data_IF_876252395568
#
_entry.id   IF_876252395568
#
_cell.length_a   1.000
_cell.length_b   1.000
_cell.length_c   1.000
_cell.angle_alpha   90.00
_cell.angle_beta   90.00
_cell.angle_gamma   90.00
#
_symmetry.space_group_name_H-M   'P 1'
#
loop_
_entity.id
_entity.type
_entity.pdbx_description
1 polymer ?
#
# COMPACT_ATOMS: atom_id res chain seq x y z
N UNK A 1 4.19 -14.77 20.62
CA UNK A 1 4.81 -15.36 19.20
C UNK A 1 5.29 -14.49 17.58
N UNK A 2 4.00 -13.41 17.09
CA UNK A 2 4.59 -12.34 16.74
C UNK A 2 5.21 -11.21 16.80
N UNK A 3 4.94 -10.55 18.14
CA UNK A 3 5.61 -9.50 18.91
C UNK A 3 7.16 -10.16 18.88
N UNK A 4 7.83 -10.90 18.92
CA UNK A 4 8.85 -11.51 19.22
C UNK A 4 9.48 -11.48 17.96
N UNK A 5 8.89 -12.10 16.88
CA UNK A 5 9.29 -12.26 15.59
C UNK A 5 9.40 -10.90 14.67
N UNK A 6 8.07 -10.03 14.92
CA UNK A 6 9.07 -8.28 14.84
C UNK A 6 10.30 -7.92 15.18
N UNK A 7 10.13 -8.22 16.62
CA UNK A 7 11.37 -7.12 17.31
C UNK A 7 12.62 -7.99 16.64
N UNK A 8 12.80 -9.21 16.07
CA UNK A 8 14.07 -9.60 15.69
C UNK A 8 14.28 -9.31 14.15
N UNK A 9 13.68 -8.87 13.29
CA UNK A 9 13.80 -8.62 11.96
C UNK A 9 13.65 -6.30 12.00
N UNK A 10 13.16 -5.90 12.51
CA UNK A 10 12.90 -4.43 12.70
C UNK A 10 13.89 -3.67 13.90
N UNK A 11 15.08 -3.50 13.22
CA UNK A 11 15.99 -2.35 13.46
C UNK A 11 15.56 -1.14 13.07
N UNK A 12 15.81 0.07 13.42
CA UNK A 12 15.37 1.60 13.10
C UNK A 12 15.72 1.69 11.17
N UNK A 13 16.55 1.23 10.31
CA UNK A 13 16.66 1.49 9.09
C UNK A 13 15.87 0.50 8.29
N UNK A 14 14.81 -0.30 8.73
CA UNK A 14 14.04 -1.89 8.00
C UNK A 14 13.41 -1.10 7.28
N UNK A 15 13.23 -1.36 5.55
CA UNK A 15 12.00 -1.40 4.82
C UNK A 15 11.57 -2.81 5.33
N UNK A 16 10.27 -2.83 5.88
CA UNK A 16 9.50 -4.33 5.52
C UNK A 16 8.19 -3.72 4.97
N UNK A 17 7.86 -4.80 3.70
CA UNK A 17 7.07 -4.86 3.10
C UNK A 17 5.45 -6.32 3.95
N UNK A 18 4.60 -5.30 4.26
CA UNK A 18 3.57 -6.51 4.68
C UNK A 18 2.81 -6.88 4.18
N UNK A 19 2.26 -7.81 3.32
CA UNK A 19 1.19 -8.23 2.51
C UNK A 19 -0.16 -8.26 3.40
N UNK A 20 -1.04 -7.46 2.83
CA UNK A 20 -2.12 -7.36 3.09
C UNK A 20 -3.44 -7.65 2.22
N UNK A 21 -5.06 -7.23 2.61
CA UNK A 21 -5.47 -7.37 1.56
C UNK A 21 -6.21 -8.83 1.66
N UNK A 22 -5.88 -9.69 2.30
CA UNK A 22 -6.86 -11.07 2.42
C UNK A 22 -8.21 -10.82 3.74
N UNK A 23 -7.95 -10.46 4.86
CA UNK A 23 -8.81 -9.97 5.29
C UNK A 23 -8.80 -8.92 6.36
N UNK A 24 -9.59 -8.01 6.34
CA UNK A 24 -9.68 -6.71 6.76
C UNK A 24 -8.83 -6.62 8.44
N UNK A 25 -9.79 -7.48 9.21
CA UNK A 25 -9.87 -7.16 10.92
C UNK A 25 -8.80 -8.26 11.40
N UNK A 26 -8.00 -9.18 10.66
CA UNK A 26 -6.77 -10.04 10.50
C UNK A 26 -5.92 -8.89 10.18
N UNK A 27 -5.83 -8.18 9.06
CA UNK A 27 -4.94 -7.05 9.01
C UNK A 27 -4.60 -6.00 10.06
N UNK A 28 -5.29 -5.95 10.63
CA UNK A 28 -5.86 -4.56 11.25
C UNK A 28 -5.23 -5.06 12.71
N UNK A 29 -5.16 -6.19 12.59
CA UNK A 29 -4.64 -6.94 14.24
C UNK A 29 -3.29 -6.83 14.42
N UNK A 30 -2.33 -6.89 12.84
CA UNK A 30 -1.50 -6.94 12.22
C UNK A 30 -0.72 -5.70 12.49
N UNK A 31 -1.15 -4.49 11.89
CA UNK A 31 -0.79 -3.12 12.19
C UNK A 31 -0.47 -2.90 14.32
N UNK A 32 -2.27 -3.25 14.57
CA UNK A 32 -2.05 -3.42 16.03
C UNK A 32 -0.77 -3.58 16.89
N UNK A 33 -0.28 -5.12 16.30
CA UNK A 33 0.82 -5.53 16.76
C UNK A 33 2.12 -5.30 16.76
N UNK A 34 2.46 -4.64 15.13
CA UNK A 34 3.36 -3.74 14.82
C UNK A 34 3.54 -2.37 15.52
N UNK A 35 2.26 -1.93 16.34
CA UNK A 35 2.28 -0.43 16.99
C UNK A 35 2.71 -0.71 18.72
N UNK A 36 2.09 -1.79 19.00
CA UNK A 36 2.54 -2.27 20.33
C UNK A 36 4.05 -2.62 20.39
N UNK A 37 4.75 -3.47 19.35
CA UNK A 37 5.81 -3.48 19.63
C UNK A 37 6.73 -2.22 19.05
N UNK A 38 6.76 -1.32 19.24
CA UNK A 38 7.04 -0.21 19.18
C UNK A 38 8.34 -0.28 17.79
N UNK A 39 7.86 -1.00 16.85
CA UNK A 39 8.52 -0.94 15.74
C UNK A 39 9.16 0.49 15.22
N UNK A 40 10.41 0.88 15.06
CA UNK A 40 10.64 2.16 14.15
C UNK A 40 11.56 1.70 12.73
N UNK A 41 9.94 1.98 11.86
CA UNK A 41 10.68 1.16 10.44
C UNK A 41 9.84 1.97 9.52
N UNK A 42 10.02 1.84 8.81
CA UNK A 42 9.57 2.22 7.07
C UNK A 42 8.60 1.13 6.91
N UNK A 43 7.56 0.85 6.44
CA UNK A 43 6.43 -0.02 6.15
C UNK A 43 6.05 0.52 4.99
N UNK A 44 5.75 -1.01 3.86
CA UNK A 44 5.10 -1.13 3.02
C UNK A 44 4.27 -1.65 2.87
N UNK A 45 2.88 -1.14 2.76
CA UNK A 45 1.46 -2.24 2.78
C UNK A 45 1.19 -2.81 1.68
N UNK A 46 1.10 -3.89 1.02
CA UNK A 46 0.92 -4.41 -0.16
C UNK A 46 0.11 -5.15 -0.04
N UNK A 47 -1.33 -4.58 -0.57
CA UNK A 47 -2.72 -5.30 -0.33
C UNK A 47 -3.13 -6.30 -1.42
N UNK A 48 -1.95 -5.93 -2.85
CA UNK A 48 -2.06 -6.99 -3.95
C UNK A 48 -3.84 -7.51 -4.05
N UNK A 49 -4.42 -5.96 -4.56
CA UNK A 49 -6.15 -5.67 -5.23
C UNK A 49 -6.76 -6.11 -3.89
N UNK A 50 -6.63 -6.04 -2.74
CA UNK A 50 -7.37 -7.30 -1.72
C UNK A 50 -8.41 -5.79 -1.35
N UNK A 51 -8.29 -5.00 -1.42
CA UNK A 51 -9.21 -3.94 -0.30
C UNK A 51 -10.47 -3.92 -1.49
N UNK A 52 -11.68 -3.40 -1.15
CA UNK A 52 -12.40 -2.35 -1.82
C UNK A 52 -12.31 -0.63 -1.50
N UNK A 53 -12.58 -0.15 -2.28
CA UNK A 53 -12.23 1.43 -2.26
C UNK A 53 -12.46 1.88 -0.90
N UNK A 54 -13.73 1.39 -0.09
CA UNK A 54 -13.79 1.49 0.98
C UNK A 54 -12.82 1.01 2.24
N UNK A 55 -12.87 -0.44 2.23
CA UNK A 55 -11.55 -0.94 3.15
C UNK A 55 -10.40 -0.27 2.69
N UNK A 56 -10.06 0.21 2.39
CA UNK A 56 -8.54 0.43 2.00
C UNK A 56 -8.90 1.95 2.34
N UNK A 57 -9.70 3.02 2.77
CA UNK A 57 -9.74 4.13 3.30
C UNK A 57 -9.73 3.86 4.68
N UNK A 58 -10.21 2.84 5.40
CA UNK A 58 -10.67 2.15 6.56
C UNK A 58 -9.27 1.96 6.98
N UNK A 59 -8.51 1.17 6.31
CA UNK A 59 -7.37 0.68 6.55
C UNK A 59 -6.30 2.30 7.07
N UNK A 60 -6.55 3.25 5.66
CA UNK A 60 -5.63 4.26 5.81
C UNK A 60 -6.19 5.32 7.24
N UNK A 61 -6.98 5.35 7.54
CA UNK A 61 -7.74 5.97 8.96
C UNK A 61 -7.49 5.21 10.09
N UNK A 62 -7.52 3.98 9.99
CA UNK A 62 -6.81 2.88 11.57
C UNK A 62 -5.22 3.38 11.57
N UNK A 63 -4.65 3.59 9.82
CA UNK A 63 -2.95 3.74 10.47
C UNK A 63 -2.86 4.90 10.72
N UNK A 64 -3.62 5.57 10.67
CA UNK A 64 -3.39 7.34 11.22
C UNK A 64 -3.76 7.49 12.60
N UNK A 65 -4.36 7.17 12.84
CA UNK A 65 -5.33 6.93 14.48
C UNK A 65 -4.04 5.94 15.24
N UNK A 66 -3.66 5.26 15.31
CA UNK A 66 -2.50 4.52 15.41
C UNK A 66 -0.97 4.97 15.68
N UNK A 67 -1.28 6.11 14.83
CA UNK A 67 0.05 6.88 14.40
C UNK A 67 1.59 6.20 14.24
N UNK A 68 1.18 5.25 13.24
CA UNK A 68 2.74 4.13 12.71
C UNK A 68 2.67 4.45 11.34
N UNK A 69 4.27 5.12 11.51
CA UNK A 69 4.25 5.37 9.98
C UNK A 69 4.66 4.34 8.90
N UNK A 70 3.76 4.77 7.62
CA UNK A 70 4.16 4.13 7.04
C UNK A 70 4.50 4.54 5.54
N UNK A 71 4.95 4.07 5.00
CA UNK A 71 5.72 4.85 2.99
C UNK A 71 4.75 4.56 2.26
N UNK A 72 4.35 4.02 1.82
CA UNK A 72 3.64 3.03 0.56
C UNK A 72 2.24 2.48 0.67
N UNK A 73 1.60 2.75 0.06
CA UNK A 73 0.23 1.80 -0.10
C UNK A 73 -0.05 1.18 -1.45
N UNK A 74 0.76 0.08 -1.39
CA UNK A 74 0.88 -0.94 -2.55
C UNK A 74 -0.39 -1.39 -3.02
N UNK A 75 -0.58 -1.39 -4.38
CA UNK A 75 -2.24 -2.10 -5.06
C UNK A 75 -3.69 -2.43 -3.89
N UNK A 76 -3.53 -1.03 -3.53
CA UNK A 76 -4.76 -1.40 -2.79
C UNK A 76 -6.27 -1.78 -2.58
N UNK A 77 -6.67 -1.45 -4.02
CA UNK A 77 -7.14 -2.41 -4.61
C UNK A 77 -7.87 -2.74 -6.07
N UNK A 78 -8.59 -3.43 -6.38
CA UNK A 78 -8.94 -3.83 -7.55
C UNK A 78 -8.24 -3.26 -8.76
N UNK A 79 -7.39 -3.71 -9.72
CA UNK A 79 -6.68 -3.15 -10.79
C UNK A 79 -7.14 -2.34 -11.93
N UNK A 80 -8.52 -3.16 -12.00
CA UNK A 80 -9.02 -2.15 -13.02
C UNK A 80 -10.17 -1.37 -12.64
N UNK A 81 -10.35 -1.07 -11.26
CA UNK A 81 -11.35 0.09 -10.45
C UNK A 81 -10.30 1.66 -10.38
N UNK A 82 -10.64 2.32 -11.26
CA UNK A 82 -9.69 3.66 -11.53
C UNK A 82 -10.47 4.61 -10.99
N UNK A 83 -11.67 4.70 -10.85
CA UNK A 83 -12.54 5.57 -9.86
C UNK A 83 -11.87 5.60 -8.45
N UNK A 84 -12.30 4.13 -8.25
CA UNK A 84 -11.69 4.10 -6.94
C UNK A 84 -9.95 4.27 -6.73
N UNK A 85 -9.16 4.14 -7.69
CA UNK A 85 -7.96 4.26 -7.25
C UNK A 85 -7.59 5.36 -7.32
N UNK A 86 -8.31 6.16 -7.75
CA UNK A 86 -7.74 7.61 -7.95
C UNK A 86 -9.04 8.47 -6.66
N UNK A 87 -9.50 7.77 -5.71
CA UNK A 87 -10.48 8.03 -4.76
C UNK A 87 -9.36 7.96 -3.86
N UNK A 88 -8.81 6.56 -3.73
CA UNK A 88 -7.90 6.25 -2.70
C UNK A 88 -6.43 6.84 -2.84
N UNK A 89 -6.20 7.03 -4.24
CA UNK A 89 -4.95 8.28 -3.92
C UNK A 89 -5.00 9.30 -3.46
N UNK A 90 -6.04 10.05 -3.78
CA UNK A 90 -6.41 11.48 -3.18
C UNK A 90 -6.60 11.52 -1.80
N UNK A 91 -7.75 10.58 -0.98
CA UNK A 91 -7.54 10.57 0.12
C UNK A 91 -6.31 10.14 0.77
N UNK A 92 -5.35 9.10 0.86
CA UNK A 92 -4.14 8.40 1.26
C UNK A 92 -3.24 10.12 1.14
N UNK A 93 -3.18 10.65 0.10
CA UNK A 93 -1.78 11.53 -0.19
C UNK A 93 -2.34 13.14 0.76
N UNK A 94 -3.86 13.07 0.19
CA UNK A 94 -4.27 14.93 0.47
C UNK A 94 -4.22 14.44 2.73
N UNK A 95 -5.09 13.78 2.87
CA UNK A 95 -5.59 13.48 4.17
C UNK A 95 -4.54 12.88 5.01
N UNK A 96 -4.20 11.97 4.42
CA UNK A 96 -2.95 10.61 5.27
C UNK A 96 -1.92 10.83 5.21
N UNK A 97 -1.30 11.29 4.15
CA UNK A 97 0.59 12.08 3.40
C UNK A 97 0.62 10.69 3.03
N UNK A 98 0.08 9.63 2.85
CA UNK A 98 0.86 8.40 2.72
C UNK A 98 0.40 8.05 1.38
N UNK A 99 1.34 7.44 0.32
CA UNK A 99 1.55 7.46 -0.95
C UNK A 99 0.83 6.01 -1.84
N UNK A 100 0.09 5.82 -2.67
CA UNK A 100 -0.45 4.86 -3.44
C UNK A 100 0.65 4.29 -4.28
N UNK A 101 1.38 3.15 -4.53
CA UNK A 101 1.50 2.83 -5.57
C UNK A 101 1.16 1.80 -6.44
N UNK A 102 0.79 1.65 -7.62
CA UNK A 102 0.57 1.03 -8.57
C UNK A 102 1.05 -0.26 -8.96
N UNK A 103 0.50 -1.65 -8.65
CA UNK A 103 1.34 -2.78 -9.81
C UNK A 103 0.35 -3.22 -10.61
N UNK A 104 -0.47 -4.07 -10.57
CA UNK A 104 -1.14 -4.67 -11.22
C UNK A 104 -2.25 -3.97 -11.77
N UNK A 105 -2.47 -2.61 -11.73
CA UNK A 105 -3.73 -1.46 -12.67
C UNK A 105 -2.58 -0.90 -13.57
N UNK A 106 -1.27 -1.22 -13.68
CA UNK A 106 -0.15 -1.14 -14.34
C UNK A 106 0.02 -1.69 -15.39
N UNK A 107 -0.35 -2.16 -16.18
CA UNK A 107 0.01 -3.15 -17.42
C UNK A 107 1.35 -2.79 -18.56
N UNK A 108 1.24 -1.93 -18.90
CA UNK A 108 1.96 -1.24 -20.55
C UNK A 108 1.74 0.57 -20.32
N UNK A 109 2.00 0.78 -21.06
CA UNK A 109 2.81 2.82 -21.49
C UNK A 109 1.10 3.37 -21.61
N UNK A 110 0.02 2.71 -21.74
CA UNK A 110 -1.13 3.65 -21.99
C UNK A 110 -1.46 3.38 -20.71
N UNK A 111 -1.41 2.80 -19.85
CA UNK A 111 -2.06 2.63 -18.07
C UNK A 111 -1.39 3.68 -17.45
N UNK A 112 0.19 3.59 -17.60
CA UNK A 112 0.83 5.05 -17.61
C UNK A 112 0.39 6.04 -17.42
N UNK A 113 0.28 6.24 -18.87
CA UNK A 113 -0.29 7.96 -19.64
C UNK A 113 -1.54 8.01 -18.73
N UNK A 114 -2.07 7.23 -18.25
CA UNK A 114 -3.96 6.89 -17.52
C UNK A 114 -3.46 7.54 -16.40
N UNK A 115 -2.17 6.96 -15.19
CA UNK A 115 -2.41 7.21 -14.38
C UNK A 115 -1.44 8.42 -14.06
N UNK A 116 -0.59 8.95 -14.49
CA UNK A 116 -0.12 10.50 -15.19
C UNK A 116 -1.26 11.18 -15.12
N UNK A 117 -1.95 10.96 -16.35
CA UNK A 117 -3.01 12.83 -16.56
C UNK A 117 -3.58 12.54 -15.44
N UNK A 118 -4.32 11.58 -15.06
CA UNK A 118 -5.27 11.03 -13.89
C UNK A 118 -5.21 11.58 -12.10
N UNK A 119 -3.95 11.87 -12.12
CA UNK A 119 -2.86 11.82 -10.70
C UNK A 119 -3.37 10.93 -10.22
N UNK A 120 -3.49 9.21 -10.30
CA UNK A 120 -4.03 8.45 -9.66
C UNK A 120 -3.76 7.60 -8.58
N UNK A 121 -2.02 7.50 -8.74
CA UNK A 121 -1.08 7.36 -7.74
C UNK A 121 0.62 7.76 -8.07
N UNK A 122 0.93 7.71 -6.63
CA UNK A 122 2.40 8.85 -6.59
C UNK A 122 3.66 7.63 -6.88
N UNK A 123 3.45 6.23 -7.61
CA UNK A 123 4.41 5.50 -7.46
C UNK A 123 3.70 4.42 -8.72
N UNK A 124 4.28 4.12 -9.28
CA UNK A 124 4.48 2.80 -10.39
C UNK A 124 5.40 2.05 -10.30
N UNK A 125 4.77 1.24 -10.14
CA UNK A 125 5.70 -0.43 -9.73
C UNK A 125 5.90 -1.25 -11.34
N UNK A 126 7.65 -0.96 -12.03
CA UNK A 126 7.41 -1.42 -12.63
C UNK A 126 8.29 -2.57 -12.74
N UNK A 127 8.08 -3.73 -13.78
CA UNK A 127 8.55 -5.08 -13.69
C UNK A 127 8.55 -5.58 -14.97
N UNK A 128 9.94 -6.18 -15.47
CA UNK A 128 10.86 -5.76 -16.55
C UNK A 128 9.35 -7.00 -17.62
N UNK A 129 8.78 -8.21 -16.87
CA UNK A 129 7.72 -9.00 -17.39
C UNK A 129 6.44 -7.78 -18.40
N UNK A 130 6.26 -6.81 -17.45
CA UNK A 130 5.05 -5.99 -17.63
C UNK A 130 5.31 -5.35 -19.29
N UNK A 131 6.93 -5.05 -19.38
CA UNK A 131 7.29 -3.57 -20.58
C UNK A 131 7.65 -4.64 -21.59
N UNK A 132 7.33 -5.50 -22.21
CA UNK A 132 6.99 -6.03 -23.56
C UNK A 132 8.42 -5.48 -24.69
N UNK A 133 8.88 -4.86 -24.00
CA UNK A 133 9.98 -4.02 -24.78
C UNK A 133 11.50 -4.40 -24.89
N UNK A 134 11.64 -5.53 -24.41
CA UNK A 134 12.90 -6.83 -24.16
C UNK A 134 12.34 -7.92 -24.78
N UNK A 135 12.20 -7.97 -26.30
CA UNK A 135 12.02 -9.48 -27.59
C UNK A 135 13.53 -9.53 -28.38
#
# INVERSE_FOLDING_TARGET
MLLNWLQSIANKDSRLKLKMGKNLNADIEVLQAIRVAHLDGLFILDANEGYTTKEAIEVLEKLHEMGVAYVLFEQPIHRDDWEGLGHVGNVSRDKYGIFVAVDESCRNLVDVKKIMEGNLANVINIKVAKVRCFK
#
